data_IF_577870464625
#
_entry.id   IF_577870464625
#
_cell.length_a   1.000
_cell.length_b   1.000
_cell.length_c   1.000
_cell.angle_alpha   90.00
_cell.angle_beta   90.00
_cell.angle_gamma   90.00
#
_symmetry.space_group_name_H-M   'P 1'
#
loop_
_entity.id
_entity.type
_entity.pdbx_description
1 polymer ?
#
# COMPACT_ATOMS: atom_id res chain seq x y z
N UNK A 1 5.44 0.76 26.57
CA UNK A 1 5.93 -0.21 25.38
C UNK A 1 4.57 -0.72 24.82
N UNK A 2 4.08 0.34 23.17
CA UNK A 2 2.61 0.02 23.12
C UNK A 2 2.46 -1.66 22.48
N UNK A 3 1.46 -1.85 22.96
CA UNK A 3 0.92 -3.36 23.02
C UNK A 3 0.12 -2.92 21.64
N UNK A 4 1.11 -3.82 20.12
CA UNK A 4 0.67 -3.48 18.53
C UNK A 4 -1.25 -4.10 18.91
N UNK A 5 -1.96 -3.33 18.62
CA UNK A 5 -3.46 -3.71 18.38
C UNK A 5 -3.63 -5.39 18.08
N UNK A 6 -4.26 -5.96 18.79
CA UNK A 6 -4.30 -7.54 18.47
C UNK A 6 -5.70 -7.62 17.15
N UNK A 7 -4.35 -8.38 16.05
CA UNK A 7 -5.56 -8.52 14.93
C UNK A 7 -5.63 -6.89 13.66
N UNK A 8 -4.32 -6.28 14.13
CA UNK A 8 -4.02 -5.74 12.89
C UNK A 8 -2.02 -5.22 12.39
N UNK A 9 -1.59 -5.35 11.56
CA UNK A 9 -2.29 -5.11 10.05
C UNK A 9 -2.38 -7.18 10.06
N UNK A 10 -3.43 -7.23 8.92
CA UNK A 10 -3.84 -8.74 8.71
C UNK A 10 -3.05 -9.01 7.72
N UNK A 11 -2.55 -10.13 7.60
CA UNK A 11 -1.51 -11.26 6.91
C UNK A 11 -2.08 -11.23 5.64
N UNK A 12 -2.05 -10.46 4.11
CA UNK A 12 -2.70 -10.86 2.79
C UNK A 12 -1.45 -12.10 2.28
N UNK A 13 -2.15 -12.79 2.12
CA UNK A 13 -1.96 -14.13 1.25
C UNK A 13 -2.95 -14.54 -0.11
N UNK A 14 -1.89 -13.27 -1.44
CA UNK A 14 -2.96 -13.27 -2.63
C UNK A 14 -2.38 -14.92 -3.74
N UNK A 15 -3.59 -15.21 -3.96
CA UNK A 15 -3.59 -16.30 -4.63
C UNK A 15 -3.80 -16.06 -6.16
N UNK A 16 -4.76 -15.26 -6.57
CA UNK A 16 -4.99 -14.59 -8.05
C UNK A 16 -4.55 -13.12 -7.65
N UNK A 17 -3.92 -12.40 -8.40
CA UNK A 17 -4.01 -11.01 -8.99
C UNK A 17 -4.26 -10.34 -9.92
N UNK A 18 -4.68 -9.46 -10.06
CA UNK A 18 -5.11 -8.55 -11.25
C UNK A 18 -4.70 -7.44 -11.08
N UNK A 19 -4.34 -7.00 -12.22
CA UNK A 19 -3.61 -5.48 -12.70
C UNK A 19 -4.69 -4.54 -13.33
N UNK A 20 -5.38 -4.06 -12.52
CA UNK A 20 -6.44 -2.95 -13.21
C UNK A 20 -5.69 -1.44 -13.36
N UNK A 21 -5.66 -1.51 -14.90
CA UNK A 21 -4.98 0.19 -14.86
C UNK A 21 -6.01 0.93 -14.51
N UNK A 22 -5.66 2.48 -13.85
CA UNK A 22 -6.52 3.12 -13.10
C UNK A 22 -5.73 4.39 -14.10
N UNK A 23 -6.63 5.59 -13.97
CA UNK A 23 -5.77 6.86 -14.53
C UNK A 23 -5.27 7.76 -12.99
N UNK A 24 -4.02 7.81 -13.37
CA UNK A 24 -3.40 8.54 -12.67
C UNK A 24 -3.39 9.77 -11.89
N UNK A 25 -3.79 9.85 -10.79
CA UNK A 25 -4.26 11.05 -10.04
C UNK A 25 -3.29 11.37 -9.00
N UNK A 26 -2.59 12.19 -9.08
CA UNK A 26 -1.69 12.62 -8.20
C UNK A 26 -2.17 13.48 -6.92
N UNK A 27 -3.25 14.16 -7.00
CA UNK A 27 -4.11 14.96 -6.30
C UNK A 27 -4.46 13.87 -4.82
N UNK A 28 -5.29 12.37 -5.86
CA UNK A 28 -5.99 11.43 -4.89
C UNK A 28 -4.95 11.15 -4.31
N UNK A 29 -3.44 10.63 -4.97
CA UNK A 29 -2.55 9.43 -4.24
C UNK A 29 -2.05 10.47 -3.26
N UNK A 30 -1.84 12.01 -3.10
CA UNK A 30 -1.50 12.02 -2.22
C UNK A 30 -2.09 12.48 -0.69
N UNK A 31 -3.69 12.81 -1.05
CA UNK A 31 -4.10 12.87 -0.35
C UNK A 31 -4.89 11.30 0.35
N UNK A 32 -4.57 10.33 -0.10
CA UNK A 32 -4.78 8.72 0.65
C UNK A 32 -3.52 8.24 1.15
N UNK A 33 -2.95 9.09 0.43
CA UNK A 33 -1.41 8.58 1.40
C UNK A 33 -1.30 8.89 2.43
N UNK A 34 -1.86 9.93 2.62
CA UNK A 34 -2.00 10.28 4.46
C UNK A 34 -2.61 10.04 5.27
N UNK A 35 -4.04 8.88 4.93
CA UNK A 35 -4.76 8.06 5.66
C UNK A 35 -3.73 6.43 5.68
N UNK A 36 -2.96 6.42 4.70
CA UNK A 36 -2.66 4.84 4.83
C UNK A 36 -1.35 4.30 6.55
N UNK A 37 -1.94 3.37 6.79
CA UNK A 37 -1.52 2.83 7.68
C UNK A 37 -0.34 1.72 6.73
N UNK A 38 0.99 2.66 6.87
CA UNK A 38 1.94 1.82 6.48
C UNK A 38 2.82 0.62 7.13
N UNK A 39 2.58 0.38 7.93
CA UNK A 39 2.89 -0.53 9.35
C UNK A 39 2.11 -2.11 8.35
N UNK A 40 1.03 -1.80 7.77
CA UNK A 40 0.28 -2.51 6.82
C UNK A 40 0.95 -2.77 5.38
N UNK A 41 1.67 -2.09 4.98
CA UNK A 41 2.54 -1.74 3.56
C UNK A 41 3.58 -1.87 3.67
N UNK A 42 4.63 -1.97 4.89
CA UNK A 42 6.13 -2.13 5.15
C UNK A 42 6.60 -2.80 4.52
N UNK A 43 6.27 -3.76 4.07
CA UNK A 43 7.12 -5.19 3.13
C UNK A 43 6.77 -5.01 2.01
N UNK A 44 6.10 -3.82 1.19
CA UNK A 44 5.65 -4.00 -0.22
C UNK A 44 5.44 -2.29 -0.53
N UNK A 45 6.21 -1.39 0.45
CA UNK A 45 6.90 -0.09 -0.33
C UNK A 45 8.35 0.43 -0.13
N UNK A 46 8.56 0.83 -1.46
CA UNK A 46 10.24 0.89 -0.82
C UNK A 46 10.84 1.99 0.60
N UNK A 47 11.76 1.46 1.24
CA UNK A 47 11.94 2.91 2.45
C UNK A 47 13.25 3.71 1.80
N UNK A 48 12.34 5.04 1.73
CA UNK A 48 13.28 6.16 1.41
C UNK A 48 13.44 6.82 0.11
N UNK A 49 12.04 7.45 -0.38
CA UNK A 49 11.98 8.56 -1.51
C UNK A 49 12.03 9.46 -1.20
N UNK A 50 12.52 10.27 -0.16
CA UNK A 50 12.46 12.14 -0.11
C UNK A 50 13.40 12.69 -0.12
N UNK A 51 13.80 13.36 -1.87
CA UNK A 51 14.57 14.62 -1.51
C UNK A 51 14.61 15.26 -3.12
N UNK A 52 14.19 14.94 -4.23
CA UNK A 52 13.72 15.99 -5.50
C UNK A 52 12.67 15.47 -6.17
N UNK A 53 12.07 16.67 -6.74
CA UNK A 53 10.53 16.79 -7.63
C UNK A 53 10.91 15.54 -8.63
N UNK A 54 11.50 15.18 -9.68
CA UNK A 54 11.75 14.03 -10.31
C UNK A 54 11.31 13.41 -9.53
N UNK A 55 11.76 12.67 -8.38
CA UNK A 55 11.37 11.47 -7.58
C UNK A 55 9.81 11.40 -7.06
N UNK A 56 9.22 12.66 -6.57
CA UNK A 56 8.48 12.86 -6.15
C UNK A 56 6.61 12.50 -7.11
N UNK A 57 7.09 12.70 -8.39
CA UNK A 57 6.07 12.10 -9.48
C UNK A 57 6.49 10.38 -9.66
N UNK A 58 7.61 10.22 -9.64
CA UNK A 58 7.61 8.19 -9.57
C UNK A 58 7.27 7.73 -8.60
N UNK A 59 7.52 8.48 -7.13
CA UNK A 59 6.93 7.84 -5.71
C UNK A 59 5.77 7.97 -6.21
N UNK A 60 4.92 8.86 -6.67
CA UNK A 60 3.31 9.03 -6.31
C UNK A 60 2.85 7.73 -7.48
N UNK A 61 4.14 8.08 -8.26
CA UNK A 61 3.15 6.81 -9.54
C UNK A 61 3.30 5.49 -8.65
N UNK A 62 3.98 4.99 -8.00
CA UNK A 62 4.31 3.94 -7.52
C UNK A 62 2.82 3.47 -6.68
N UNK A 63 3.01 4.63 -5.40
CA UNK A 63 2.28 4.86 -4.68
C UNK A 63 0.22 4.68 -5.36
N UNK A 64 0.02 4.82 -6.51
CA UNK A 64 -0.68 4.78 -7.52
C UNK A 64 -1.06 3.71 -7.50
N UNK A 65 -0.05 2.52 -8.15
CA UNK A 65 0.22 0.67 -8.87
C UNK A 65 -0.56 0.67 -7.38
N UNK A 66 0.23 0.15 -6.72
CA UNK A 66 0.78 -0.38 -5.32
C UNK A 66 -0.95 -0.44 -4.60
N UNK A 67 -1.85 1.01 -4.60
CA UNK A 67 -2.70 1.21 -3.99
C UNK A 67 -4.37 1.30 -4.83
N UNK A 68 -3.79 1.25 -6.21
CA UNK A 68 -5.29 1.40 -6.66
C UNK A 68 -5.08 0.27 -7.99
N UNK A 69 -3.94 0.12 -8.25
CA UNK A 69 -3.83 -0.66 -9.96
C UNK A 69 -4.06 -2.27 -9.45
N UNK A 70 -3.56 -2.70 -8.53
CA UNK A 70 -3.40 -4.05 -7.85
C UNK A 70 -4.65 -4.70 -6.87
N UNK A 71 -5.58 -5.58 -7.62
CA UNK A 71 -6.87 -6.10 -7.36
C UNK A 71 -6.46 -7.57 -6.85
N UNK A 72 -6.88 -7.86 -5.56
CA UNK A 72 -6.42 -9.56 -4.81
C UNK A 72 -7.59 -10.40 -5.26
N UNK A 73 -7.74 -10.62 -6.36
CA UNK A 73 -9.16 -11.68 -7.21
C UNK A 73 -9.45 -12.79 -5.77
N UNK A 74 -7.98 -13.31 -5.47
CA UNK A 74 -8.95 -14.67 -4.69
C UNK A 74 -7.07 -14.81 -3.87
N UNK A 75 -7.63 -15.22 -2.20
CA UNK A 75 -6.33 -15.19 -1.30
C UNK A 75 -7.01 -15.38 -0.05
N UNK A 76 -6.21 -15.18 1.19
CA UNK A 76 -6.67 -15.06 2.46
C UNK A 76 -6.53 -13.70 3.54
N UNK A 77 -6.81 -13.27 4.25
CA UNK A 77 -6.86 -12.26 5.10
C UNK A 77 -6.41 -13.24 6.70
N UNK A 78 -5.15 -13.49 7.35
CA UNK A 78 -4.93 -13.95 8.54
C UNK A 78 -5.01 -12.69 9.27
N UNK A 79 -5.86 -13.20 10.79
CA UNK A 79 -5.52 -12.25 11.61
C UNK A 79 -4.24 -12.50 12.48
N UNK A 80 -3.39 -11.29 12.60
CA UNK A 80 -2.14 -11.74 13.56
C UNK A 80 -2.48 -12.11 15.09
N UNK A 81 -1.69 -13.17 15.80
CA UNK A 81 -1.84 -13.99 16.87
C UNK A 81 -3.43 -14.45 17.56
N UNK A 82 -3.74 -15.25 16.39
CA UNK A 82 -4.88 -16.22 16.23
C UNK A 82 -4.67 -17.63 15.66
#
# INVERSE_FOLDING_TARGET
>A
MGEEPCGFPLHLHATKVYINPVEFNPNFVTHTMMKVEWAGLANKVPKGLIHRSEYVEKFLRKIHHILQEVDVLEGTLQCPGS
#
